data_IF_929181345870
#
_entry.id   IF_929181345870
#
_cell.length_a   1.000
_cell.length_b   1.000
_cell.length_c   1.000
_cell.angle_alpha   90.00
_cell.angle_beta   90.00
_cell.angle_gamma   90.00
#
_symmetry.space_group_name_H-M   'P 1'
#
loop_
_entity.id
_entity.type
_entity.pdbx_description
1 polymer ?
2 water ?
#
# COMPACT_ATOMS: atom_id res chain seq x y z
N UNK A 1 5.37 9.82 -2.45
CA UNK A 1 5.94 9.03 -3.58
C UNK A 1 6.50 7.71 -3.05
N UNK A 2 7.04 6.89 -3.96
CA UNK A 2 7.60 5.59 -3.58
C UNK A 2 8.58 5.68 -2.42
N UNK A 3 9.31 6.79 -2.33
CA UNK A 3 10.28 6.98 -1.25
C UNK A 3 9.62 6.96 0.12
N UNK A 4 8.65 7.85 0.31
CA UNK A 4 7.95 7.96 1.59
C UNK A 4 7.13 6.71 1.91
N UNK A 5 6.51 6.13 0.89
CA UNK A 5 5.72 4.92 1.09
C UNK A 5 6.61 3.81 1.64
N UNK A 6 7.77 3.63 1.02
CA UNK A 6 8.68 2.60 1.47
C UNK A 6 9.17 2.87 2.88
N UNK A 7 9.43 4.13 3.18
CA UNK A 7 9.90 4.53 4.50
C UNK A 7 8.88 4.10 5.55
N UNK A 8 7.61 4.39 5.29
CA UNK A 8 6.53 4.02 6.19
C UNK A 8 6.44 2.50 6.34
N UNK A 9 6.45 1.81 5.21
CA UNK A 9 6.36 0.35 5.21
C UNK A 9 7.47 -0.26 6.04
N UNK A 10 8.70 0.19 5.79
CA UNK A 10 9.85 -0.31 6.53
C UNK A 10 9.70 -0.05 8.03
N UNK A 11 9.27 1.16 8.38
CA UNK A 11 9.10 1.53 9.79
C UNK A 11 7.99 0.75 10.49
N UNK A 12 6.93 0.45 9.76
CA UNK A 12 5.81 -0.28 10.35
C UNK A 12 5.95 -1.80 10.36
N UNK A 13 6.53 -2.37 9.30
CA UNK A 13 6.65 -3.82 9.17
C UNK A 13 8.05 -4.44 9.31
N UNK A 14 9.09 -3.65 9.08
CA UNK A 14 10.43 -4.20 9.15
C UNK A 14 10.82 -4.82 7.82
N UNK A 15 9.91 -4.75 6.86
CA UNK A 15 10.15 -5.30 5.52
C UNK A 15 10.22 -4.18 4.49
N UNK A 16 10.98 -4.40 3.42
CA UNK A 16 11.11 -3.40 2.35
C UNK A 16 10.08 -3.73 1.27
N UNK A 17 9.46 -2.70 0.67
CA UNK A 17 8.46 -2.92 -0.38
C UNK A 17 8.98 -3.90 -1.43
N UNK A 18 10.25 -3.75 -1.80
CA UNK A 18 10.86 -4.65 -2.75
C UNK A 18 11.80 -5.55 -1.96
N UNK A 19 11.61 -6.87 -2.04
CA UNK A 19 10.60 -7.56 -2.84
C UNK A 19 9.41 -8.09 -2.03
N UNK A 20 9.31 -7.71 -0.76
CA UNK A 20 8.24 -8.20 0.10
C UNK A 20 6.79 -7.88 -0.29
N UNK A 21 6.56 -6.71 -0.87
CA UNK A 21 5.20 -6.33 -1.24
C UNK A 21 4.99 -5.87 -2.69
N UNK A 22 6.07 -5.70 -3.45
CA UNK A 22 5.92 -5.23 -4.83
C UNK A 22 5.15 -6.15 -5.79
N UNK A 23 5.00 -7.43 -5.43
CA UNK A 23 4.28 -8.37 -6.29
C UNK A 23 3.43 -9.35 -5.48
N UNK A 24 3.19 -9.01 -4.22
CA UNK A 24 2.42 -9.86 -3.32
C UNK A 24 0.98 -10.10 -3.76
N UNK A 25 0.56 -11.36 -3.64
CA UNK A 25 -0.80 -11.74 -4.00
C UNK A 25 -1.31 -11.23 -5.33
N UNK A 26 -2.56 -10.78 -5.33
CA UNK A 26 -3.21 -10.28 -6.54
C UNK A 26 -3.25 -8.77 -6.66
N UNK A 27 -3.18 -8.07 -5.53
CA UNK A 27 -3.28 -6.61 -5.55
C UNK A 27 -2.06 -5.78 -5.21
N UNK A 28 -1.07 -6.36 -4.55
CA UNK A 28 0.11 -5.58 -4.20
C UNK A 28 0.95 -5.26 -5.43
N UNK A 29 1.32 -3.99 -5.55
CA UNK A 29 2.11 -3.54 -6.69
C UNK A 29 1.22 -3.23 -7.88
N UNK A 30 -0.07 -3.52 -7.73
CA UNK A 30 -1.02 -3.28 -8.80
C UNK A 30 -1.91 -4.49 -8.99
N UNK A 31 -3.02 -4.32 -9.71
CA UNK A 31 -3.94 -5.41 -9.94
C UNK A 31 -5.38 -5.01 -9.64
N UNK A 32 -6.32 -5.54 -10.42
CA UNK A 32 -7.74 -5.23 -10.22
C UNK A 32 -8.58 -6.49 -10.08
N UNK A 33 -8.01 -7.62 -10.48
CA UNK A 33 -8.70 -8.91 -10.44
C UNK A 33 -8.38 -9.65 -9.14
N UNK A 34 -9.40 -10.22 -8.51
CA UNK A 34 -9.19 -10.94 -7.27
C UNK A 34 -9.57 -12.40 -7.30
N UNK A 35 -10.02 -12.96 -6.17
CA UNK A 35 -10.13 -12.25 -4.89
C UNK A 35 -8.78 -12.09 -4.21
N UNK A 36 -8.72 -11.25 -3.16
CA UNK A 36 -7.44 -11.07 -2.47
C UNK A 36 -7.10 -12.40 -1.80
N UNK A 37 -5.82 -12.74 -1.74
CA UNK A 37 -5.42 -14.01 -1.14
C UNK A 37 -5.50 -14.02 0.37
N UNK A 38 -5.30 -12.86 0.99
CA UNK A 38 -5.35 -12.77 2.44
C UNK A 38 -5.48 -11.31 2.87
N UNK A 39 -5.33 -11.06 4.16
CA UNK A 39 -5.44 -9.72 4.72
C UNK A 39 -4.40 -8.74 4.16
N UNK A 40 -3.17 -9.21 3.99
CA UNK A 40 -2.12 -8.36 3.44
C UNK A 40 -2.52 -7.91 2.04
N UNK A 41 -2.99 -8.87 1.24
CA UNK A 41 -3.41 -8.58 -0.13
C UNK A 41 -4.58 -7.60 -0.14
N UNK A 42 -5.42 -7.65 0.89
CA UNK A 42 -6.56 -6.75 0.98
C UNK A 42 -6.08 -5.34 1.31
N UNK A 43 -4.98 -5.24 2.06
CA UNK A 43 -4.41 -3.94 2.41
C UNK A 43 -4.00 -3.23 1.12
N UNK A 44 -3.45 -4.00 0.19
CA UNK A 44 -3.00 -3.47 -1.09
C UNK A 44 -4.20 -3.08 -1.95
N UNK A 45 -5.26 -3.87 -1.88
CA UNK A 45 -6.48 -3.58 -2.62
C UNK A 45 -6.98 -2.21 -2.18
N UNK A 46 -7.01 -2.01 -0.87
CA UNK A 46 -7.46 -0.76 -0.29
C UNK A 46 -6.55 0.39 -0.72
N UNK A 47 -5.26 0.09 -0.85
CA UNK A 47 -4.27 1.09 -1.23
C UNK A 47 -4.48 1.56 -2.67
N UNK A 48 -4.73 0.63 -3.59
CA UNK A 48 -4.95 1.01 -4.99
C UNK A 48 -6.28 1.76 -5.12
N UNK A 49 -7.28 1.34 -4.34
CA UNK A 49 -8.58 2.01 -4.35
C UNK A 49 -8.38 3.44 -3.88
N UNK A 50 -7.49 3.62 -2.91
CA UNK A 50 -7.18 4.94 -2.38
C UNK A 50 -6.55 5.79 -3.48
N UNK A 51 -5.49 5.26 -4.10
CA UNK A 51 -4.82 5.97 -5.19
C UNK A 51 -5.80 6.32 -6.32
N UNK A 52 -6.80 5.47 -6.52
CA UNK A 52 -7.78 5.72 -7.57
C UNK A 52 -8.66 6.94 -7.34
N UNK A 53 -8.70 7.44 -6.11
CA UNK A 53 -9.48 8.64 -5.83
C UNK A 53 -8.57 9.86 -5.95
N UNK A 54 -7.38 9.65 -6.51
CA UNK A 54 -6.38 10.70 -6.69
C UNK A 54 -6.03 10.88 -8.18
N UNK A 55 -7.04 11.08 -9.04
CA UNK A 55 -6.77 11.24 -10.47
C UNK A 55 -6.00 12.50 -10.88
N UNK A 56 -6.06 13.54 -10.05
CA UNK A 56 -5.39 14.80 -10.34
C UNK A 56 -3.97 14.80 -9.78
N UNK A 57 -3.54 13.64 -9.27
CA UNK A 57 -2.22 13.52 -8.67
C UNK A 57 -1.38 12.41 -9.29
N UNK A 58 -0.12 12.34 -8.86
CA UNK A 58 0.81 11.31 -9.32
C UNK A 58 1.35 10.65 -8.05
N UNK A 59 0.54 9.79 -7.43
CA UNK A 59 0.85 9.05 -6.20
C UNK A 59 2.25 8.47 -6.07
N UNK A 60 2.78 7.91 -7.15
CA UNK A 60 4.10 7.30 -7.08
C UNK A 60 5.28 8.25 -7.24
N UNK A 61 5.04 9.46 -7.75
CA UNK A 61 6.13 10.40 -7.93
C UNK A 61 6.04 11.71 -7.15
N UNK A 62 4.87 12.04 -6.62
CA UNK A 62 4.73 13.27 -5.86
C UNK A 62 5.25 13.07 -4.44
N UNK A 63 6.29 13.82 -4.08
CA UNK A 63 6.86 13.71 -2.75
C UNK A 63 5.95 14.39 -1.74
N UNK A 64 6.17 14.11 -0.46
CA UNK A 64 5.39 14.73 0.60
C UNK A 64 6.14 14.60 1.92
N UNK A 65 5.73 15.38 2.90
CA UNK A 65 6.39 15.35 4.20
C UNK A 65 5.53 14.73 5.27
N UNK A 66 6.17 14.03 6.20
CA UNK A 66 5.47 13.43 7.31
C UNK A 66 6.43 13.23 8.46
N UNK A 67 5.87 13.14 9.66
CA UNK A 67 6.65 12.94 10.86
C UNK A 67 5.95 11.88 11.69
N UNK A 68 6.54 11.55 12.83
CA UNK A 68 5.95 10.55 13.70
C UNK A 68 5.93 11.10 15.11
N UNK A 69 4.73 11.43 15.59
CA UNK A 69 4.59 11.96 16.94
C UNK A 69 3.81 10.99 17.80
N UNK A 70 4.40 10.61 18.93
CA UNK A 70 3.78 9.66 19.84
C UNK A 70 3.51 8.36 19.10
N UNK A 71 4.45 8.00 18.24
CA UNK A 71 4.37 6.78 17.47
C UNK A 71 3.50 6.77 16.22
N UNK A 72 2.60 7.73 16.09
CA UNK A 72 1.71 7.76 14.93
C UNK A 72 2.25 8.55 13.74
N UNK A 73 1.93 8.07 12.54
CA UNK A 73 2.34 8.73 11.31
C UNK A 73 1.49 9.97 11.14
N UNK A 74 2.14 11.13 11.07
CA UNK A 74 1.42 12.38 10.90
C UNK A 74 1.82 13.05 9.60
N UNK A 75 0.86 13.12 8.68
CA UNK A 75 1.08 13.75 7.39
C UNK A 75 1.08 15.25 7.63
N UNK A 76 2.20 15.89 7.29
CA UNK A 76 2.37 17.33 7.52
C UNK A 76 1.88 18.31 6.45
N UNK A 77 1.56 17.82 5.26
CA UNK A 77 1.11 18.71 4.19
C UNK A 77 -0.32 19.22 4.22
N UNK A 78 -0.52 20.40 3.64
CA UNK A 78 -1.84 21.00 3.50
C UNK A 78 -2.07 20.92 1.99
N UNK A 79 -0.97 20.99 1.24
CA UNK A 79 -1.01 20.91 -0.22
C UNK A 79 -1.82 19.68 -0.56
N UNK A 80 -2.90 19.89 -1.30
CA UNK A 80 -3.83 18.83 -1.66
C UNK A 80 -3.27 17.44 -1.94
N UNK A 81 -2.73 17.23 -3.13
CA UNK A 81 -2.19 15.93 -3.51
C UNK A 81 -1.21 15.34 -2.50
N UNK A 82 -0.27 16.15 -2.02
CA UNK A 82 0.72 15.68 -1.06
C UNK A 82 0.10 15.10 0.21
N UNK A 83 -0.89 15.79 0.76
CA UNK A 83 -1.57 15.35 1.98
C UNK A 83 -2.38 14.08 1.73
N UNK A 84 -3.11 14.06 0.62
CA UNK A 84 -3.94 12.90 0.28
C UNK A 84 -3.13 11.63 0.07
N UNK A 85 -2.11 11.70 -0.78
CA UNK A 85 -1.26 10.54 -1.05
C UNK A 85 -0.66 10.02 0.25
N UNK A 86 -0.22 10.94 1.10
CA UNK A 86 0.37 10.56 2.38
C UNK A 86 -0.63 9.79 3.24
N UNK A 87 -1.89 10.23 3.25
CA UNK A 87 -2.91 9.55 4.04
C UNK A 87 -3.16 8.15 3.47
N UNK A 88 -3.06 8.02 2.15
CA UNK A 88 -3.25 6.72 1.51
C UNK A 88 -2.13 5.75 1.88
N UNK A 89 -0.91 6.27 1.96
CA UNK A 89 0.25 5.46 2.31
C UNK A 89 0.26 5.09 3.78
N UNK A 90 -0.11 6.04 4.63
CA UNK A 90 -0.16 5.77 6.07
C UNK A 90 -1.12 4.62 6.32
N UNK A 91 -2.25 4.64 5.63
CA UNK A 91 -3.27 3.61 5.78
C UNK A 91 -2.76 2.24 5.39
N UNK A 92 -2.04 2.15 4.28
CA UNK A 92 -1.53 0.85 3.87
C UNK A 92 -0.38 0.40 4.76
N UNK A 93 0.48 1.32 5.18
CA UNK A 93 1.61 0.94 6.03
C UNK A 93 1.10 0.30 7.32
N UNK A 94 0.17 0.97 7.98
CA UNK A 94 -0.41 0.47 9.22
C UNK A 94 -1.22 -0.82 9.02
N UNK A 95 -1.92 -0.91 7.90
CA UNK A 95 -2.71 -2.11 7.61
C UNK A 95 -1.78 -3.32 7.49
N UNK A 96 -0.70 -3.18 6.73
CA UNK A 96 0.25 -4.27 6.55
C UNK A 96 0.82 -4.72 7.89
N UNK A 97 1.04 -3.75 8.78
CA UNK A 97 1.56 -4.04 10.11
C UNK A 97 0.55 -4.88 10.87
N UNK A 98 -0.69 -4.40 10.91
CA UNK A 98 -1.78 -5.09 11.60
C UNK A 98 -2.02 -6.52 11.14
N UNK A 99 -1.70 -6.80 9.88
CA UNK A 99 -1.90 -8.12 9.31
C UNK A 99 -0.60 -8.86 9.04
N UNK A 100 0.48 -8.37 9.64
CA UNK A 100 1.80 -8.97 9.45
C UNK A 100 1.88 -10.44 9.84
N UNK A 101 1.12 -10.85 10.85
CA UNK A 101 1.16 -12.23 11.32
C UNK A 101 0.65 -13.27 10.31
N UNK A 102 0.02 -12.82 9.23
CA UNK A 102 -0.47 -13.77 8.23
C UNK A 102 0.26 -13.62 6.89
N UNK A 103 1.28 -12.77 6.86
CA UNK A 103 2.07 -12.58 5.65
C UNK A 103 2.56 -13.96 5.24
N UNK A 104 2.32 -14.34 3.99
CA UNK A 104 2.73 -15.66 3.51
C UNK A 104 3.82 -15.52 2.44
N UNK A 105 4.99 -16.10 2.69
CA UNK A 105 6.08 -16.02 1.73
C UNK A 105 5.73 -16.68 0.40
N UNK A 106 4.77 -17.59 0.41
CA UNK A 106 4.36 -18.26 -0.82
C UNK A 106 3.55 -17.32 -1.71
N UNK A 107 3.14 -16.18 -1.16
CA UNK A 107 2.37 -15.20 -1.93
C UNK A 107 3.21 -14.02 -2.42
N UNK A 108 4.44 -13.92 -1.93
CA UNK A 108 5.32 -12.82 -2.31
C UNK A 108 5.41 -12.60 -3.81
N UNK A 109 5.52 -13.68 -4.57
CA UNK A 109 5.64 -13.59 -6.03
C UNK A 109 4.48 -14.27 -6.75
N UNK A 110 3.28 -14.16 -6.20
CA UNK A 110 2.10 -14.78 -6.81
C UNK A 110 1.86 -14.26 -8.22
N UNK A 111 1.79 -15.16 -9.22
CA UNK A 111 1.55 -14.74 -10.61
C UNK A 111 0.25 -13.96 -10.74
N UNK A 112 0.30 -12.81 -11.39
CA UNK A 112 -0.89 -11.99 -11.56
C UNK A 112 -1.92 -12.66 -12.48
N UNK A 113 -1.46 -13.48 -13.42
CA UNK A 113 -2.39 -14.15 -14.32
C UNK A 113 -3.09 -15.32 -13.65
N UNK A 114 -2.81 -15.51 -12.37
CA UNK A 114 -3.44 -16.56 -11.58
C UNK A 114 -4.60 -15.93 -10.80
N UNK A 115 -4.79 -14.64 -11.01
CA UNK A 115 -5.87 -13.90 -10.37
C UNK A 115 -6.95 -13.79 -11.42
N UNK A 116 -7.96 -14.64 -11.31
CA UNK A 116 -9.02 -14.66 -12.30
C UNK A 116 -10.45 -14.49 -11.78
N UNK A 117 -10.58 -13.86 -10.62
CA UNK A 117 -11.89 -13.63 -10.04
C UNK A 117 -12.52 -12.35 -10.57
N UNK A 118 -13.37 -11.71 -9.78
CA UNK A 118 -14.03 -10.47 -10.19
C UNK A 118 -13.15 -9.27 -9.86
N UNK A 119 -13.58 -8.09 -10.29
CA UNK A 119 -12.85 -6.88 -9.97
C UNK A 119 -13.42 -6.51 -8.61
N UNK A 120 -12.54 -6.28 -7.64
CA UNK A 120 -12.95 -5.94 -6.29
C UNK A 120 -13.49 -4.53 -6.17
N UNK A 121 -13.02 -3.63 -7.04
CA UNK A 121 -13.45 -2.24 -7.02
C UNK A 121 -12.87 -1.51 -5.81
N UNK A 122 -13.10 -2.07 -4.62
CA UNK A 122 -12.59 -1.50 -3.38
C UNK A 122 -12.88 -2.42 -2.19
#
# INVERSE_FOLDING_TARGET
SVVELGKMIIQETGKSPFPSYTSYGCFCGGGERGPPLDATDRCCLAHSCCYDTLPDCSPKTDRYKYKRENGEIICENSTSCKKRICECDKAVAVCLRKNLNTYNKKYTYYPNFWCKGDIEKC
#
